data_IF_470370982350
#
_entry.id   IF_470370982350
#
_cell.length_a   1.000
_cell.length_b   1.000
_cell.length_c   1.000
_cell.angle_alpha   90.00
_cell.angle_beta   90.00
_cell.angle_gamma   90.00
#
_symmetry.space_group_name_H-M   'P 1'
#
loop_
_entity.id
_entity.type
_entity.pdbx_description
1 polymer ?
#
# COMPACT_ATOMS: atom_id res chain seq x y z
N UNK A 1 14.56 6.28 -13.60
CA UNK A 1 13.95 6.35 -13.14
C UNK A 1 13.22 5.81 -11.59
N UNK A 2 12.81 6.92 -10.78
CA UNK A 2 12.73 6.44 -9.36
C UNK A 2 11.74 5.95 -9.26
N UNK A 3 11.42 5.06 -8.31
CA UNK A 3 10.70 4.36 -8.05
C UNK A 3 9.29 4.88 -6.88
N UNK A 4 7.72 4.72 -7.20
CA UNK A 4 7.25 5.27 -6.78
C UNK A 4 6.81 5.04 -4.98
N UNK A 5 6.88 5.97 -4.77
CA UNK A 5 6.06 5.30 -2.89
C UNK A 5 4.95 5.93 -2.98
N UNK A 6 4.40 5.24 -2.14
CA UNK A 6 2.49 4.80 -1.96
C UNK A 6 2.66 4.76 -0.16
N UNK A 7 2.26 5.83 0.41
CA UNK A 7 1.95 5.73 1.85
C UNK A 7 0.48 5.94 2.16
N UNK A 8 0.13 5.14 3.23
CA UNK A 8 -1.17 4.85 3.85
C UNK A 8 -0.86 5.00 5.44
N UNK A 9 -1.53 6.41 5.79
CA UNK A 9 -1.51 6.81 6.69
C UNK A 9 -2.55 7.14 8.25
N UNK A 10 -3.47 6.14 8.00
CA UNK A 10 -4.38 5.97 9.28
C UNK A 10 -6.02 6.60 8.68
N UNK A 11 -5.50 7.90 8.04
CA UNK A 11 -6.87 8.70 7.88
C UNK A 11 -7.60 8.06 6.76
N UNK A 12 -8.69 8.78 6.29
CA UNK A 12 -9.99 7.64 5.59
C UNK A 12 -9.19 7.46 3.80
N UNK A 13 -8.08 7.06 4.21
CA UNK A 13 -7.64 6.95 2.38
C UNK A 13 -7.16 5.65 2.28
N UNK A 14 -7.01 4.21 3.15
CA UNK A 14 -6.34 3.47 2.89
C UNK A 14 -6.62 2.58 1.61
N UNK A 15 -8.27 2.45 0.93
CA UNK A 15 -9.13 2.20 -0.34
C UNK A 15 -8.54 2.64 -1.21
N UNK A 16 -7.98 3.72 -1.89
CA UNK A 16 -7.11 5.13 -2.23
C UNK A 16 -5.91 4.51 -2.49
N UNK A 17 -5.26 4.17 -1.43
CA UNK A 17 -3.93 3.55 -1.60
C UNK A 17 -4.20 2.33 -2.46
N UNK A 18 -4.96 1.33 -1.79
CA UNK A 18 -4.93 0.11 -2.23
C UNK A 18 -5.61 0.19 -3.65
N UNK A 19 -5.93 0.63 -4.91
CA UNK A 19 -6.40 0.91 -5.53
C UNK A 19 -5.11 1.75 -6.89
N UNK A 20 -4.48 2.79 -5.83
CA UNK A 20 -3.05 3.12 -6.32
C UNK A 20 -2.29 2.09 -6.62
N UNK A 21 -2.09 1.35 -5.56
CA UNK A 21 -0.92 0.03 -6.14
C UNK A 21 -1.63 -1.07 -7.15
N UNK A 22 -2.71 -1.14 -6.98
CA UNK A 22 -3.32 -1.93 -8.01
C UNK A 22 -3.06 -1.45 -9.84
N UNK A 23 -3.41 -0.11 -9.89
CA UNK A 23 -2.81 0.75 -11.12
C UNK A 23 -1.15 0.10 -11.29
N UNK A 24 -0.43 0.86 -10.06
CA UNK A 24 0.71 0.63 -10.43
C UNK A 24 1.18 -0.44 -10.97
N UNK A 25 0.76 -1.74 -10.36
CA UNK A 25 1.03 -3.35 -10.72
C UNK A 25 0.67 -3.35 -11.87
N UNK A 26 -0.65 -2.94 -12.30
CA UNK A 26 -0.65 -2.94 -13.93
C UNK A 26 0.05 -2.33 -14.51
N UNK A 27 0.61 -1.53 -14.33
CA UNK A 27 1.38 -0.49 -15.41
C UNK A 27 3.05 -0.84 -14.96
N UNK A 28 3.33 -2.19 -13.89
CA UNK A 28 4.70 -2.55 -14.18
C UNK A 28 6.11 -1.38 -13.71
N UNK A 29 4.91 -0.55 -12.64
CA UNK A 29 5.92 0.72 -12.06
C UNK A 29 6.88 -0.17 -10.47
N UNK A 30 7.95 0.09 -10.42
CA UNK A 30 8.48 -0.09 -9.09
C UNK A 30 7.62 0.80 -8.01
N UNK A 31 7.14 -0.03 -6.90
CA UNK A 31 6.75 0.64 -6.21
C UNK A 31 6.99 0.15 -4.60
N UNK A 32 7.29 0.83 -4.02
CA UNK A 32 7.76 1.14 -2.29
C UNK A 32 6.33 1.38 -1.54
N UNK A 33 6.12 0.75 -1.11
CA UNK A 33 4.75 0.62 0.20
C UNK A 33 5.35 1.01 1.63
N UNK A 34 4.94 2.62 2.21
CA UNK A 34 5.07 2.46 3.73
C UNK A 34 3.55 2.37 4.79
N UNK A 35 3.50 2.06 5.35
CA UNK A 35 2.16 1.94 6.17
C UNK A 35 2.85 2.62 7.41
N UNK A 36 1.99 3.54 8.12
CA UNK A 36 2.20 4.06 9.41
C UNK A 36 1.34 2.74 10.34
N UNK A 37 1.48 3.28 11.52
CA UNK A 37 1.17 1.90 12.73
C UNK A 37 -0.51 1.93 12.23
N UNK A 38 -1.08 3.42 12.49
CA UNK A 38 -2.28 3.80 12.44
C UNK A 38 -3.14 3.70 10.87
N UNK A 39 -2.06 3.47 10.09
CA UNK A 39 -2.44 2.97 8.54
C UNK A 39 -2.27 1.73 8.43
N UNK A 40 -2.02 0.73 9.23
CA UNK A 40 -2.05 -0.67 9.45
C UNK A 40 -3.24 -0.72 9.68
N UNK A 41 -3.53 -0.42 10.97
CA UNK A 41 -4.98 -0.37 11.94
C UNK A 41 -6.22 -0.40 11.01
N UNK A 42 -6.10 0.76 10.34
CA UNK A 42 -6.86 1.45 9.08
C UNK A 42 -7.15 -0.05 7.97
N UNK A 43 -5.89 0.09 7.26
CA UNK A 43 -6.02 -1.08 6.35
C UNK A 43 -6.76 -2.58 6.94
N UNK A 44 -6.08 -3.07 7.96
CA UNK A 44 -7.14 -4.23 8.63
C UNK A 44 -8.70 -4.14 8.94
N UNK A 45 -8.93 -3.07 9.30
CA UNK A 45 -10.00 -2.74 9.52
C UNK A 45 -11.13 -1.77 8.48
N UNK A 46 -10.65 -1.66 7.40
CA UNK A 46 -11.54 -1.51 6.27
C UNK A 46 -11.04 -2.51 5.16
N UNK A 47 -9.86 -3.10 4.90
CA UNK A 47 -10.19 -3.81 3.85
C UNK A 47 -9.29 -5.27 4.34
N UNK A 48 -9.61 -5.62 5.63
CA UNK A 48 -9.25 -7.09 6.42
C UNK A 48 -7.79 -7.58 5.98
N UNK A 49 -7.11 -6.65 5.40
CA UNK A 49 -5.41 -7.51 4.99
C UNK A 49 -4.55 -7.17 6.01
N UNK A 50 -3.61 -7.61 5.75
CA UNK A 50 -1.99 -6.57 6.74
C UNK A 50 -1.54 -6.28 5.29
N UNK A 51 -0.55 -5.22 5.89
CA UNK A 51 0.45 -4.30 4.94
C UNK A 51 1.73 -5.15 4.43
N UNK A 52 2.11 -6.73 4.65
CA UNK A 52 2.52 -7.90 4.05
C UNK A 52 1.91 -8.48 3.23
N UNK A 53 0.70 -8.36 3.30
CA UNK A 53 -0.27 -9.21 2.42
C UNK A 53 -0.08 -8.24 1.14
N UNK A 54 -0.54 -6.62 1.42
CA UNK A 54 -0.98 -5.63 0.81
C UNK A 54 0.22 -5.39 -0.19
N UNK A 55 1.60 -5.63 0.32
CA UNK A 55 2.42 -5.71 -0.69
C UNK A 55 3.09 -6.68 -1.43
N UNK A 56 2.42 -8.06 -0.88
CA UNK A 56 3.01 -9.28 -1.72
C UNK A 56 1.88 -9.67 -2.65
N UNK A 57 0.72 -8.86 -2.63
CA UNK A 57 0.11 -9.04 -3.81
C UNK A 57 -0.06 -7.95 -4.97
N UNK A 58 0.64 -6.61 -4.49
CA UNK A 58 1.11 -6.04 -5.64
C UNK A 58 2.33 -5.57 -5.76
N UNK A 59 3.63 -6.64 -5.49
CA UNK A 59 4.31 -6.99 -6.10
C UNK A 59 5.54 -5.33 -5.56
N UNK A 60 5.01 -4.78 -4.33
CA UNK A 60 5.59 -3.64 -3.81
C UNK A 60 6.41 -4.08 -2.89
N UNK A 61 7.67 -3.27 -2.62
CA UNK A 61 8.66 -3.22 -1.37
C UNK A 61 7.68 -2.57 -0.06
N UNK A 62 7.63 -3.66 1.01
CA UNK A 62 7.15 -3.26 2.22
C UNK A 62 8.32 -2.29 2.69
N UNK A 63 8.53 -1.28 3.09
CA UNK A 63 9.13 -0.26 4.00
C UNK A 63 9.23 -0.47 4.79
N UNK A 64 9.76 -0.65 6.35
CA UNK A 64 9.82 -0.97 7.16
C UNK A 64 10.96 0.05 8.01
#
# INVERSE_FOLDING_TARGET
MGEIVVAITGASGSVYGVRLLEALKLLNKPTRLVVSTAGEITLKHECGISKEELANMHNAILDE
#
